data_IF_895581424119
#
_entry.id   IF_895581424119
#
_cell.length_a   1.000
_cell.length_b   1.000
_cell.length_c   1.000
_cell.angle_alpha   90.00
_cell.angle_beta   90.00
_cell.angle_gamma   90.00
#
_symmetry.space_group_name_H-M   'P 1'
#
loop_
_entity.id
_entity.type
_entity.pdbx_description
1 polymer ?
#
# COMPACT_ATOMS: atom_id res chain seq x y z
N UNK A 1 33.79 0.86 -11.71
CA UNK A 1 33.30 0.79 -10.68
C UNK A 1 31.57 1.04 -10.43
N UNK A 2 30.86 -0.08 -11.10
CA UNK A 2 29.53 0.72 -11.35
C UNK A 2 29.17 1.52 -10.06
N UNK A 3 28.31 2.54 -11.04
CA UNK A 3 27.81 3.60 -10.35
C UNK A 3 26.80 3.22 -9.81
N UNK A 4 26.42 3.50 -8.55
CA UNK A 4 25.67 2.96 -7.55
C UNK A 4 24.42 3.74 -7.54
N UNK A 5 23.21 3.65 -8.17
CA UNK A 5 22.37 4.01 -8.22
C UNK A 5 21.84 4.78 -7.02
N UNK A 6 21.67 6.25 -7.01
CA UNK A 6 21.55 7.32 -5.81
C UNK A 6 20.14 7.14 -5.72
N UNK A 7 19.55 6.43 -5.20
CA UNK A 7 18.49 6.03 -4.34
C UNK A 7 17.66 7.95 -4.30
N UNK A 8 16.91 8.16 -5.09
CA UNK A 8 16.46 9.94 -5.24
C UNK A 8 15.30 9.35 -4.57
N UNK A 9 15.42 9.25 -3.17
CA UNK A 9 14.64 9.48 -1.71
C UNK A 9 14.46 10.86 -1.91
N UNK A 10 12.84 10.33 -2.58
CA UNK A 10 11.71 11.63 -2.67
C UNK A 10 11.96 12.35 -1.33
N UNK A 11 12.27 13.53 -1.02
CA UNK A 11 12.60 14.03 0.40
C UNK A 11 11.12 14.72 0.41
N UNK A 12 10.33 14.38 1.09
CA UNK A 12 8.72 14.85 1.56
C UNK A 12 9.09 15.87 2.38
N UNK A 13 8.86 17.34 1.85
CA UNK A 13 9.02 18.40 3.04
C UNK A 13 8.09 18.00 4.13
N UNK A 14 7.94 17.76 5.00
CA UNK A 14 7.20 17.77 6.15
C UNK A 14 6.65 19.22 6.31
N UNK A 15 6.78 20.26 6.22
CA UNK A 15 6.18 21.68 6.13
C UNK A 15 4.76 21.93 4.70
N UNK A 16 5.65 21.85 4.12
CA UNK A 16 4.90 21.25 2.50
C UNK A 16 3.41 20.14 2.24
N UNK A 17 3.84 19.08 3.23
CA UNK A 17 2.76 17.67 3.32
C UNK A 17 1.82 18.80 4.55
N UNK A 18 2.31 19.23 5.52
CA UNK A 18 1.18 19.86 6.26
C UNK A 18 0.38 20.91 5.78
N UNK A 19 0.81 22.04 5.17
CA UNK A 19 0.18 22.86 4.11
C UNK A 19 -0.97 22.15 3.22
N UNK A 20 -0.66 20.97 2.45
CA UNK A 20 -1.35 19.78 1.97
C UNK A 20 -2.81 19.96 2.60
N UNK A 21 -2.16 19.09 3.25
CA UNK A 21 -3.24 18.99 4.67
C UNK A 21 -4.11 19.45 4.89
N UNK A 22 -3.78 20.95 5.32
CA UNK A 22 -4.55 21.44 6.09
C UNK A 22 -5.22 22.26 4.73
N UNK A 23 -5.13 22.84 3.57
CA UNK A 23 -5.70 22.83 2.29
C UNK A 23 -6.48 22.17 1.89
N UNK A 24 -6.57 20.54 2.31
CA UNK A 24 -7.49 19.28 2.12
C UNK A 24 -8.68 19.79 3.06
N UNK A 25 -8.08 20.24 4.39
CA UNK A 25 -8.84 20.54 5.66
C UNK A 25 -10.23 21.27 5.37
N UNK A 26 -9.52 22.24 4.48
CA UNK A 26 -10.37 23.52 3.90
C UNK A 26 -11.18 23.49 2.97
N UNK A 27 -10.77 22.57 1.90
CA UNK A 27 -11.60 22.19 0.79
C UNK A 27 -12.12 20.71 0.69
N UNK A 28 -12.25 20.21 1.41
CA UNK A 28 -12.68 18.57 0.70
C UNK A 28 -11.91 18.02 0.29
N UNK A 29 -11.13 18.96 -0.83
CA UNK A 29 -10.47 18.07 -1.98
C UNK A 29 -9.01 18.09 -2.22
N UNK A 30 -9.50 16.48 -2.61
CA UNK A 30 -7.68 15.83 -2.25
C UNK A 30 -6.62 17.02 -3.74
N UNK A 31 -5.74 17.23 -3.44
CA UNK A 31 -5.50 17.96 -4.53
C UNK A 31 -3.97 16.82 -5.34
N UNK A 32 -3.61 17.10 -6.22
CA UNK A 32 -2.81 15.87 -7.19
C UNK A 32 -1.29 15.96 -6.25
N UNK A 33 -1.12 17.10 -5.49
CA UNK A 33 0.23 17.48 -4.91
C UNK A 33 0.07 16.46 -3.35
N UNK A 34 -1.02 16.64 -2.84
CA UNK A 34 -1.14 15.86 -1.97
C UNK A 34 -1.26 14.42 -2.49
N UNK A 35 -1.94 14.03 -3.29
CA UNK A 35 -1.94 12.80 -4.16
C UNK A 35 -0.42 12.08 -4.21
N UNK A 36 0.31 12.96 -4.78
CA UNK A 36 1.74 12.49 -5.05
C UNK A 36 2.77 11.77 -3.52
N UNK A 37 2.19 12.68 -2.60
CA UNK A 37 3.15 12.93 -1.53
C UNK A 37 2.45 11.62 -0.42
N UNK A 38 0.90 11.50 -0.79
CA UNK A 38 0.50 10.30 -0.05
C UNK A 38 1.57 8.96 -0.91
N UNK A 39 1.64 9.36 -2.18
CA UNK A 39 2.12 7.86 -2.87
C UNK A 39 3.50 7.85 -2.34
N UNK A 40 4.05 8.92 -2.81
CA UNK A 40 5.51 9.02 -2.13
C UNK A 40 6.11 7.93 -0.78
N UNK A 41 5.37 8.58 0.40
CA UNK A 41 5.17 7.68 1.60
C UNK A 41 4.77 6.48 1.23
N UNK A 42 3.81 5.68 0.55
CA UNK A 42 3.39 4.51 0.57
C UNK A 42 4.81 3.35 -0.29
N UNK A 43 5.19 4.15 -1.18
CA UNK A 43 6.64 3.90 -1.77
C UNK A 43 7.80 3.60 -1.25
N UNK A 44 7.89 4.66 -0.27
CA UNK A 44 8.92 4.85 0.55
C UNK A 44 9.00 3.67 1.62
N UNK A 45 7.53 3.39 1.85
CA UNK A 45 7.30 2.17 3.12
C UNK A 45 7.66 0.84 2.57
N UNK A 46 6.97 0.43 1.47
CA UNK A 46 7.25 -0.59 0.48
C UNK A 46 8.64 -0.90 0.05
N UNK A 47 9.44 0.52 -0.08
CA UNK A 47 10.94 0.20 -0.08
C UNK A 47 11.80 -0.17 1.10
N UNK A 48 10.80 -0.21 2.02
CA UNK A 48 11.64 -0.54 3.45
C UNK A 48 11.35 -1.98 3.79
N UNK A 49 10.04 -2.50 3.70
CA UNK A 49 9.56 -3.54 4.10
C UNK A 49 8.37 -4.43 3.46
N UNK A 50 8.50 -4.43 2.12
CA UNK A 50 7.93 -4.93 0.95
C UNK A 50 7.04 -5.99 1.42
N UNK A 51 5.72 -5.34 1.94
CA UNK A 51 4.73 -6.29 2.23
C UNK A 51 3.88 -6.60 1.25
N UNK A 52 4.51 -6.84 0.12
CA UNK A 52 3.45 -7.51 -0.98
C UNK A 52 5.12 -7.64 -2.18
N UNK A 53 4.70 -8.59 -2.75
CA UNK A 53 5.36 -8.65 -4.01
C UNK A 53 5.26 -7.79 -5.20
N UNK A 54 4.73 -6.96 -5.34
CA UNK A 54 4.64 -5.59 -6.50
C UNK A 54 4.58 -4.73 -5.44
N UNK A 55 5.31 -3.68 -6.11
CA UNK A 55 5.36 -2.41 -6.02
C UNK A 55 3.89 -1.48 -6.05
N UNK A 56 3.69 -1.55 -7.39
CA UNK A 56 3.12 -0.27 -7.99
C UNK A 56 1.36 -0.61 -7.35
N UNK A 57 1.26 -1.97 -7.30
CA UNK A 57 -0.55 -2.39 -6.77
C UNK A 57 -0.34 -2.23 -5.13
N UNK A 58 0.78 -2.19 -4.17
CA UNK A 58 1.01 -2.01 -3.17
C UNK A 58 0.56 -0.27 -2.89
N UNK A 59 1.40 0.79 -3.21
CA UNK A 59 1.09 1.64 -3.63
C UNK A 59 -0.17 2.30 -4.00
N UNK A 60 -0.63 1.80 -4.93
CA UNK A 60 -2.11 2.31 -5.11
C UNK A 60 -3.05 1.69 -4.01
N UNK A 61 -3.16 1.01 -3.77
CA UNK A 61 -4.00 0.10 -2.40
C UNK A 61 -3.88 1.25 -1.51
N UNK A 62 -2.64 0.95 -1.01
CA UNK A 62 -2.06 2.29 0.41
C UNK A 62 -2.16 3.65 0.02
N UNK A 63 -2.04 4.39 -0.88
CA UNK A 63 -2.34 5.59 -1.16
C UNK A 63 -3.94 5.65 -1.38
N UNK A 64 -4.62 4.55 -1.76
CA UNK A 64 -6.31 5.14 -1.78
C UNK A 64 -7.17 4.81 -0.32
N UNK A 65 -6.09 4.06 0.70
CA UNK A 65 -6.17 3.78 1.77
C UNK A 65 -5.93 5.02 2.65
N UNK A 66 -5.06 5.51 2.35
CA UNK A 66 -4.51 6.60 3.02
C UNK A 66 -5.52 8.02 2.94
N UNK A 67 -6.25 8.07 1.28
CA UNK A 67 -6.74 9.05 1.05
C UNK A 67 -8.47 9.35 1.86
N UNK A 68 -8.66 7.79 2.36
CA UNK A 68 -9.81 7.90 3.10
C UNK A 68 -9.74 8.34 4.31
N UNK A 69 -10.20 7.62 5.53
CA UNK A 69 -10.23 7.89 6.84
C UNK A 69 -8.94 8.15 7.36
N UNK A 70 -7.87 7.71 7.11
CA UNK A 70 -6.20 8.79 7.28
C UNK A 70 -6.53 10.26 7.34
N UNK A 71 -6.26 10.25 6.73
CA UNK A 71 -6.47 11.66 5.55
C UNK A 71 -7.54 12.76 6.45
N UNK A 72 -9.07 12.49 6.28
CA UNK A 72 -9.82 12.82 7.50
C UNK A 72 -9.54 13.06 8.96
N UNK A 73 -8.67 12.05 9.54
CA UNK A 73 -8.12 12.47 10.79
C UNK A 73 -6.80 13.12 11.25
N UNK A 74 -6.40 13.08 9.84
CA UNK A 74 -5.05 13.61 10.29
C UNK A 74 -4.93 15.33 10.66
N UNK A 75 -4.13 15.26 12.30
CA UNK A 75 -3.89 16.24 12.88
C UNK A 75 -2.72 17.06 12.29
N UNK A 76 -2.73 18.24 11.31
CA UNK A 76 -1.41 18.76 10.37
C UNK A 76 -1.15 19.61 11.50
N UNK A 77 -1.46 19.92 12.67
CA UNK A 77 -0.49 20.03 13.58
C UNK A 77 0.38 19.76 14.53
N UNK A 78 0.39 18.41 14.32
CA UNK A 78 1.08 17.00 15.02
C UNK A 78 2.02 17.25 14.10
N UNK A 79 2.68 15.47 14.22
CA UNK A 79 3.75 14.62 12.90
C UNK A 79 2.81 14.55 12.05
N UNK A 80 2.51 14.37 11.19
CA UNK A 80 1.47 14.30 9.62
C UNK A 80 1.93 13.12 9.24
N UNK A 81 3.54 13.82 8.91
CA UNK A 81 4.38 12.67 7.87
C UNK A 81 4.49 11.00 8.72
N UNK A 82 4.55 11.53 10.21
CA UNK A 82 4.88 9.90 10.95
C UNK A 82 3.32 8.92 10.97
N UNK A 83 2.43 9.79 11.24
CA UNK A 83 0.93 9.24 11.28
C UNK A 83 0.85 8.47 10.07
N UNK A 84 0.97 9.12 8.67
CA UNK A 84 0.72 8.65 7.47
C UNK A 84 1.70 7.37 6.97
N UNK A 85 3.13 7.60 7.41
CA UNK A 85 3.53 6.12 7.89
C UNK A 85 3.50 5.03 8.54
N UNK A 86 2.75 5.60 9.74
CA UNK A 86 2.87 4.32 10.32
C UNK A 86 0.92 3.92 9.73
N UNK A 87 0.14 4.52 9.66
CA UNK A 87 -0.84 3.79 8.59
C UNK A 87 -0.83 3.04 7.50
N UNK A 88 0.28 3.45 6.42
CA UNK A 88 0.64 2.61 5.73
C UNK A 88 1.31 1.33 5.74
N UNK A 89 2.02 1.44 7.20
CA UNK A 89 2.51 -0.09 7.48
C UNK A 89 1.67 -0.80 7.99
N UNK A 90 1.02 -0.23 9.01
CA UNK A 90 -0.23 -1.14 9.54
C UNK A 90 -1.22 -1.51 8.28
N UNK A 91 -1.77 -0.90 7.44
CA UNK A 91 -2.04 -1.13 6.70
C UNK A 91 -1.72 -1.95 5.39
N UNK A 92 -0.05 -2.31 5.22
CA UNK A 92 0.71 -3.31 4.21
C UNK A 92 0.95 -4.51 5.20
N UNK A 93 1.01 -4.73 6.56
CA UNK A 93 0.76 -5.77 7.28
C UNK A 93 -0.95 -6.12 6.62
N UNK A 94 -1.53 -5.62 7.38
CA UNK A 94 -3.44 -6.54 6.78
C UNK A 94 -3.09 -7.22 5.25
N UNK A 95 -2.28 -6.39 4.46
CA UNK A 95 -2.47 -6.86 3.15
C UNK A 95 -1.76 -7.92 2.93
N UNK A 96 -0.37 -8.09 3.72
CA UNK A 96 0.31 -9.08 3.66
C UNK A 96 0.03 -10.66 4.54
N UNK A 97 -1.15 -10.34 5.49
CA UNK A 97 -1.71 -11.30 5.92
C UNK A 97 -3.30 -11.78 5.67
N UNK A 98 -3.63 -10.96 4.79
CA UNK A 98 -4.49 -11.22 3.86
C UNK A 98 -4.04 -12.22 2.31
N UNK A 99 -2.95 -12.04 2.30
CA UNK A 99 -1.96 -13.04 1.13
C UNK A 99 -1.70 -14.36 1.72
N UNK A 100 -1.67 -13.95 2.86
CA UNK A 100 -0.94 -15.37 3.81
C UNK A 100 -2.16 -15.97 4.54
N UNK A 101 -3.45 -15.46 4.46
CA UNK A 101 -4.59 -16.47 5.26
C UNK A 101 -5.45 -16.90 3.82
N UNK A 102 -5.49 -16.13 2.44
CA UNK A 102 -5.82 -16.41 1.36
C UNK A 102 -5.03 -17.58 0.66
N UNK A 103 -4.05 -17.94 0.85
CA UNK A 103 -3.10 -18.93 0.85
C UNK A 103 -2.98 -19.87 1.51
N UNK A 104 -3.16 -19.75 2.69
CA UNK A 104 -3.93 -20.77 3.78
C UNK A 104 -5.10 -21.68 3.62
N UNK A 105 -5.92 -20.84 3.07
CA UNK A 105 -7.24 -21.27 2.67
C UNK A 105 -7.31 -22.01 1.78
N UNK A 106 -6.40 -21.55 0.60
CA UNK A 106 -6.51 -22.67 -0.70
C UNK A 106 -6.03 -23.91 -0.39
N UNK A 107 -4.49 -24.06 0.28
CA UNK A 107 -4.04 -24.92 1.21
C UNK A 107 -4.90 -25.96 1.52
N UNK A 108 -5.62 -25.68 2.70
CA UNK A 108 -6.45 -26.67 3.43
C UNK A 108 -7.76 -26.88 2.51
N UNK A 109 -8.27 -25.90 1.51
CA UNK A 109 -9.20 -26.75 0.41
C UNK A 109 -8.73 -27.50 -0.82
N UNK A 110 -7.64 -27.48 -0.78
CA UNK A 110 -7.01 -28.57 -1.60
C UNK A 110 -6.69 -29.52 -1.31
N UNK A 111 -6.34 -29.69 0.09
CA UNK A 111 -6.38 -30.87 0.89
C UNK A 111 -7.57 -31.47 1.37
N UNK A 112 -8.69 -30.95 1.62
CA UNK A 112 -10.06 -31.46 1.08
C UNK A 112 -10.55 -32.10 0.30
N UNK A 113 -9.95 -31.64 -0.46
CA UNK A 113 -10.20 -32.05 -2.15
C UNK A 113 -9.32 -33.39 -2.66
N UNK A 114 -8.28 -33.50 -2.25
CA UNK A 114 -7.96 -34.57 -2.36
C UNK A 114 -8.18 -35.31 -1.42
N UNK A 115 -8.10 -35.44 -0.22
CA UNK A 115 -8.82 -36.13 0.72
C UNK A 115 -10.28 -36.56 0.09
N UNK A 116 -11.16 -36.09 -0.12
CA UNK A 116 -12.03 -35.99 -1.48
C UNK A 116 -12.50 -37.13 -2.25
N UNK A 117 -11.39 -37.44 -2.88
CA UNK A 117 -10.92 -38.20 -4.04
C UNK A 117 -11.37 -37.30 -5.47
N UNK A 118 -11.44 -35.96 -5.34
CA UNK A 118 -11.85 -34.77 -6.13
C UNK A 118 -10.64 -34.12 -7.07
N UNK A 119 -10.55 -34.45 -8.01
CA UNK A 119 -9.81 -33.38 -8.41
C UNK A 119 -9.95 -32.07 -8.53
N UNK A 120 -8.55 -31.04 -8.19
CA UNK A 120 -8.13 -29.65 -7.68
C UNK A 120 -8.83 -29.40 -9.59
N UNK A 121 -9.68 -28.24 -9.65
CA UNK A 121 -9.99 -27.70 -10.65
C UNK A 121 -8.31 -26.66 -11.26
N UNK A 122 -8.27 -27.06 -12.43
CA UNK A 122 -7.27 -26.50 -13.08
C UNK A 122 -6.83 -25.12 -12.94
N UNK A 123 -5.62 -24.87 -12.32
CA UNK A 123 -5.33 -23.75 -11.94
C UNK A 123 -5.68 -22.49 -13.28
N UNK A 124 -6.61 -21.68 -13.58
CA UNK A 124 -6.73 -20.45 -13.96
C UNK A 124 -5.61 -19.85 -14.66
N UNK A 125 -4.86 -20.51 -15.75
CA UNK A 125 -3.82 -19.13 -16.16
C UNK A 125 -4.94 -18.19 -16.34
N UNK A 126 -4.35 -17.15 -16.43
CA UNK A 126 -5.00 -16.00 -16.71
C UNK A 126 -4.78 -15.41 -18.20
N UNK A 127 -5.74 -15.93 -18.83
CA UNK A 127 -5.92 -15.65 -20.38
C UNK A 127 -5.63 -14.12 -20.37
N UNK A 128 -4.09 -13.90 -21.42
CA UNK A 128 -3.37 -13.11 -21.71
C UNK A 128 -4.07 -12.80 -22.74
N UNK A 129 -5.13 -12.27 -22.83
CA UNK A 129 -6.08 -11.70 -24.05
C UNK A 129 -5.43 -10.58 -24.11
N UNK A 130 -4.64 -9.88 -25.20
CA UNK A 130 -4.90 -8.89 -26.76
C UNK A 130 -4.63 -7.33 -25.85
#
# INVERSE_FOLDING_TARGET
MPDRPTRATSYIDVAALRALVLDHQATGTVSPELARALMAIAGGVWDRYRFTSDKDDFVQEVTLHLMQRPLEKADAQKHVFNYFTTCAIRFGQKLREKATGDRRRFETYAAELVEAGRELPPRRERDERE
#
